data_IF_617315339500
#
_entry.id   IF_617315339500
#
_cell.length_a   1.000
_cell.length_b   1.000
_cell.length_c   1.000
_cell.angle_alpha   90.00
_cell.angle_beta   90.00
_cell.angle_gamma   90.00
#
_symmetry.space_group_name_H-M   'P 1'
#
loop_
_entity.id
_entity.type
_entity.pdbx_description
1 polymer ?
#
# COMPACT_ATOMS: atom_id res chain seq x y z
N UNK A 1 30.26 -25.41 2.71
CA UNK A 1 29.74 -24.83 3.77
C UNK A 1 28.64 -23.89 3.72
N UNK A 2 27.02 -24.54 3.63
CA UNK A 2 25.97 -23.41 3.20
C UNK A 2 25.46 -22.73 4.73
N UNK A 3 25.79 -21.75 4.68
CA UNK A 3 24.76 -20.95 5.72
C UNK A 3 23.63 -20.75 5.28
N UNK A 4 22.56 -21.70 5.24
CA UNK A 4 21.15 -20.85 5.50
C UNK A 4 20.81 -20.33 6.47
N UNK A 5 20.79 -18.97 6.55
CA UNK A 5 20.14 -18.06 7.27
C UNK A 5 18.91 -17.84 7.16
N UNK A 6 18.13 -18.76 8.00
CA UNK A 6 16.79 -18.84 8.55
C UNK A 6 16.06 -17.63 9.20
N UNK A 7 15.38 -16.49 8.33
CA UNK A 7 15.05 -15.65 9.23
C UNK A 7 13.60 -16.06 9.85
N UNK A 8 13.99 -16.59 11.30
CA UNK A 8 12.58 -16.70 12.40
C UNK A 8 11.74 -16.03 12.47
N UNK A 9 10.51 -15.99 11.76
CA UNK A 9 9.73 -15.35 12.31
C UNK A 9 8.53 -15.71 13.43
N UNK A 10 8.75 -14.49 14.26
CA UNK A 10 7.59 -15.01 15.88
C UNK A 10 6.43 -15.87 15.36
N UNK A 11 5.98 -16.61 16.13
CA UNK A 11 4.60 -17.34 15.84
C UNK A 11 3.73 -16.58 16.57
N UNK A 12 2.89 -16.14 15.95
CA UNK A 12 1.72 -15.39 16.52
C UNK A 12 0.17 -16.22 17.22
N UNK A 13 0.16 -16.24 18.26
CA UNK A 13 -0.83 -17.02 18.77
C UNK A 13 -2.17 -16.36 18.58
N UNK A 14 -3.20 -17.02 18.01
CA UNK A 14 -4.83 -15.77 18.34
C UNK A 14 -5.60 -17.09 20.45
N UNK A 15 -5.72 -16.48 20.15
CA UNK A 15 -6.21 -17.01 21.69
C UNK A 15 -8.04 -16.41 21.64
N UNK A 16 -8.93 -17.84 21.20
CA UNK A 16 -10.07 -18.10 20.91
C UNK A 16 -10.99 -18.51 22.27
N UNK A 17 -11.71 -17.13 22.41
CA UNK A 17 -12.98 -17.23 23.11
C UNK A 17 -13.73 -16.11 23.58
N UNK A 18 -15.25 -16.16 22.67
CA UNK A 18 -16.26 -15.90 23.23
C UNK A 18 -17.51 -16.00 22.81
N UNK A 19 -18.84 -17.19 23.35
CA UNK A 19 -19.64 -17.46 22.97
C UNK A 19 -20.83 -16.80 22.43
N UNK A 20 -21.45 -16.24 21.52
CA UNK A 20 -22.68 -15.68 21.34
C UNK A 20 -23.50 -15.19 22.33
N UNK A 21 -23.83 -14.04 22.74
CA UNK A 21 -25.26 -13.94 23.11
C UNK A 21 -25.97 -12.66 22.71
N UNK A 22 -27.25 -13.45 21.94
CA UNK A 22 -28.35 -12.96 21.06
C UNK A 22 -29.68 -11.93 21.94
N UNK A 23 -29.97 -11.62 20.62
CA UNK A 23 -31.05 -10.45 20.96
C UNK A 23 -31.08 -9.43 21.30
N UNK A 24 -31.11 -7.70 20.40
CA UNK A 24 -32.48 -7.44 20.43
C UNK A 24 -32.82 -6.45 18.81
N UNK A 25 -33.68 -6.40 18.41
CA UNK A 25 -34.32 -5.86 17.08
C UNK A 25 -33.72 -4.80 16.95
N UNK A 26 -33.08 -4.07 15.73
CA UNK A 26 -33.25 -2.54 14.92
C UNK A 26 -33.76 -2.88 13.31
N UNK A 27 -34.63 -2.98 13.09
CA UNK A 27 -35.21 -2.77 11.51
C UNK A 27 -34.55 -1.26 11.16
N UNK A 28 -33.39 -1.45 10.31
CA UNK A 28 -32.89 -0.14 9.51
C UNK A 28 -32.66 -1.13 8.12
N UNK A 29 -33.85 -0.64 7.30
CA UNK A 29 -33.69 -0.19 5.84
C UNK A 29 -32.29 -0.78 5.09
N UNK A 30 -32.75 -1.76 4.02
CA UNK A 30 -32.34 -2.00 2.74
C UNK A 30 -31.87 -0.25 1.86
N UNK A 31 -30.76 0.28 2.78
CA UNK A 31 -30.30 1.47 2.22
C UNK A 31 -29.55 0.59 0.71
N UNK A 32 -30.29 0.42 -0.31
CA UNK A 32 -29.37 0.45 -1.54
C UNK A 32 -29.38 1.76 -2.12
N UNK A 33 -28.04 1.96 -2.00
CA UNK A 33 -27.39 2.76 -2.02
C UNK A 33 -27.27 2.90 -3.55
N UNK A 34 -27.91 3.85 -4.57
CA UNK A 34 -27.67 4.09 -5.94
C UNK A 34 -25.98 4.03 -5.74
N UNK A 35 -25.54 2.99 -6.79
CA UNK A 35 -24.22 2.77 -7.39
C UNK A 35 -24.04 4.02 -8.07
N UNK A 36 -23.64 5.27 -7.96
CA UNK A 36 -23.08 5.88 -8.61
C UNK A 36 -22.05 5.99 -9.71
N UNK A 37 -22.22 5.16 -10.80
CA UNK A 37 -21.04 5.16 -11.37
C UNK A 37 -20.17 5.83 -11.90
N UNK A 38 -19.49 6.31 -10.96
CA UNK A 38 -18.80 7.58 -11.08
C UNK A 38 -17.34 7.30 -11.15
N UNK A 39 -16.38 6.93 -11.91
CA UNK A 39 -14.97 6.75 -11.25
C UNK A 39 -14.50 7.68 -11.05
N UNK A 40 -13.93 7.54 -9.78
CA UNK A 40 -13.31 8.85 -8.57
C UNK A 40 -11.93 8.45 -9.46
N UNK A 41 -11.25 10.03 -9.46
CA UNK A 41 -10.09 10.14 -10.15
C UNK A 41 -9.16 11.49 -8.94
N UNK A 42 -8.32 11.29 -8.66
CA UNK A 42 -7.52 11.38 -7.65
C UNK A 42 -5.68 12.09 -8.47
N UNK A 43 -6.14 13.71 -7.71
CA UNK A 43 -4.92 14.27 -9.03
C UNK A 43 -3.89 14.76 -7.39
N UNK A 44 -2.32 14.04 -7.37
CA UNK A 44 -1.98 13.96 -6.17
C UNK A 44 -1.77 15.90 -6.26
N UNK A 45 -1.50 16.73 -5.16
CA UNK A 45 -1.12 17.81 -5.36
C UNK A 45 0.10 18.33 -5.04
N UNK A 46 1.19 17.25 -5.11
CA UNK A 46 2.70 17.14 -4.83
C UNK A 46 3.91 18.07 -6.20
N UNK A 47 4.84 18.26 -5.42
CA UNK A 47 5.54 19.19 -6.80
C UNK A 47 6.02 18.77 -7.03
N UNK A 48 6.73 17.66 -6.67
CA UNK A 48 7.98 16.56 -7.37
C UNK A 48 6.75 15.99 -8.70
N UNK A 49 6.03 16.05 -8.50
CA UNK A 49 5.02 15.15 -9.10
C UNK A 49 4.82 15.81 -10.62
N UNK A 50 4.51 17.15 -10.25
CA UNK A 50 4.64 18.37 -11.13
C UNK A 50 5.90 18.32 -12.09
N UNK A 51 7.21 18.31 -11.32
CA UNK A 51 8.56 18.48 -11.63
C UNK A 51 8.63 17.57 -12.64
N UNK A 52 8.27 16.76 -12.68
CA UNK A 52 8.57 14.95 -13.10
C UNK A 52 7.82 14.89 -14.44
N UNK A 53 6.78 15.24 -14.35
CA UNK A 53 5.38 15.71 -15.48
C UNK A 53 6.20 16.71 -16.37
N UNK A 54 7.01 17.77 -16.02
CA UNK A 54 7.76 18.89 -17.11
C UNK A 54 8.57 18.08 -17.77
N UNK A 55 9.39 17.93 -16.73
CA UNK A 55 10.56 16.98 -17.87
C UNK A 55 10.21 15.59 -18.48
N UNK A 56 9.06 15.02 -18.44
CA UNK A 56 8.70 13.78 -19.21
C UNK A 56 7.92 14.91 -20.71
N UNK A 57 7.38 15.83 -20.43
CA UNK A 57 7.12 16.47 -21.32
C UNK A 57 7.72 17.74 -22.49
N UNK A 58 9.40 17.47 -21.79
CA UNK A 58 9.85 18.24 -22.65
C UNK A 58 10.87 17.77 -23.75
N UNK A 59 10.29 18.13 -25.18
CA UNK A 59 11.00 17.27 -26.14
C UNK A 59 12.70 17.14 -26.11
N UNK A 60 13.18 18.19 -25.20
CA UNK A 60 14.70 17.80 -25.41
C UNK A 60 15.32 17.30 -24.78
N UNK A 61 14.67 16.51 -23.82
CA UNK A 61 14.68 15.60 -22.37
C UNK A 61 15.45 14.27 -23.17
N UNK A 62 16.75 13.92 -23.04
CA UNK A 62 17.57 12.55 -23.15
C UNK A 62 17.14 11.51 -22.93
N UNK A 63 16.90 10.58 -23.85
CA UNK A 63 16.52 9.12 -23.20
C UNK A 63 16.69 8.67 -21.83
N UNK A 64 18.41 8.72 -21.83
CA UNK A 64 18.60 8.29 -20.30
C UNK A 64 17.96 9.12 -19.55
N UNK A 65 17.67 10.22 -19.32
CA UNK A 65 16.83 11.34 -17.99
C UNK A 65 15.60 10.50 -18.17
N UNK A 66 14.61 10.91 -19.53
CA UNK A 66 13.26 10.20 -19.51
C UNK A 66 13.08 9.07 -18.57
N UNK A 67 13.83 7.76 -18.90
CA UNK A 67 13.78 6.66 -17.82
C UNK A 67 13.78 7.10 -16.82
N UNK A 68 14.67 7.89 -16.01
CA UNK A 68 15.01 8.14 -14.68
C UNK A 68 13.73 8.83 -14.22
N UNK A 69 13.02 10.06 -15.40
CA UNK A 69 12.24 10.53 -14.46
C UNK A 69 11.03 10.04 -14.48
N UNK A 70 10.45 8.63 -14.95
CA UNK A 70 9.66 7.98 -15.31
C UNK A 70 9.59 7.02 -14.20
N UNK A 71 10.68 6.57 -13.36
CA UNK A 71 11.03 5.62 -13.08
C UNK A 71 10.51 6.83 -11.40
N UNK A 72 11.33 7.67 -11.48
CA UNK A 72 10.82 8.81 -10.19
C UNK A 72 9.41 9.57 -10.01
N UNK A 73 8.87 9.06 -11.06
CA UNK A 73 7.40 9.52 -11.46
C UNK A 73 6.64 8.31 -11.00
N UNK A 74 6.98 7.41 -10.96
CA UNK A 74 6.15 5.59 -10.72
C UNK A 74 6.46 5.48 -9.45
N UNK A 75 7.78 5.95 -8.77
CA UNK A 75 7.93 5.46 -7.21
C UNK A 75 6.68 6.70 -6.65
N UNK A 76 6.78 7.88 -6.96
CA UNK A 76 6.18 9.10 -6.39
C UNK A 76 4.51 8.68 -6.15
N UNK A 77 4.25 7.79 -7.33
CA UNK A 77 2.60 8.00 -7.51
C UNK A 77 2.47 6.49 -7.12
N UNK A 78 3.31 5.40 -6.42
CA UNK A 78 2.95 4.19 -5.85
C UNK A 78 2.86 4.80 -4.72
N UNK A 79 3.60 5.37 -3.74
CA UNK A 79 3.55 6.49 -2.39
C UNK A 79 2.21 6.77 -2.36
N UNK A 80 1.80 7.87 -2.91
CA UNK A 80 0.71 8.75 -2.79
C UNK A 80 -0.65 7.72 -3.46
N UNK A 81 -0.50 6.40 -4.10
CA UNK A 81 -1.51 5.67 -3.80
C UNK A 81 -1.36 4.37 -2.83
N UNK A 82 -0.48 4.07 -2.44
CA UNK A 82 -0.46 3.35 -0.93
C UNK A 82 -0.63 4.30 0.44
N UNK A 83 -0.90 5.33 -0.04
CA UNK A 83 -1.12 6.10 1.52
C UNK A 83 -2.40 5.42 2.60
N UNK A 84 -3.45 5.36 2.32
CA UNK A 84 -4.44 4.74 3.28
C UNK A 84 -4.83 3.34 2.80
N UNK A 85 -4.26 2.78 1.80
CA UNK A 85 -5.03 1.33 2.05
C UNK A 85 -4.42 0.43 2.29
N UNK A 86 -2.97 0.22 2.07
CA UNK A 86 -2.29 -0.84 2.51
C UNK A 86 -1.75 -1.68 3.80
N UNK A 87 -2.21 -2.58 3.57
CA UNK A 87 -2.62 -3.40 5.11
C UNK A 87 -1.86 -3.50 5.88
N UNK A 88 -1.94 -3.12 7.45
CA UNK A 88 -0.90 -3.08 8.69
C UNK A 88 -0.93 -5.01 9.26
N UNK A 89 -0.07 -4.83 10.35
CA UNK A 89 -0.24 -5.59 11.47
C UNK A 89 0.38 -4.96 12.41
N UNK A 90 0.04 -5.13 13.90
CA UNK A 90 0.70 -4.70 14.99
C UNK A 90 2.03 -6.11 15.55
N UNK A 91 3.12 -5.65 15.63
CA UNK A 91 3.95 -6.69 16.56
C UNK A 91 5.24 -5.83 17.51
N UNK A 92 5.66 -6.32 18.30
CA UNK A 92 7.09 -6.04 18.86
C UNK A 92 8.24 -6.08 18.77
N UNK A 93 9.37 -5.19 18.66
CA UNK A 93 10.39 -5.62 18.25
C UNK A 93 11.50 -5.10 19.48
N UNK A 94 13.01 -5.84 19.74
CA UNK A 94 13.66 -5.29 20.43
C UNK A 94 14.64 -4.19 19.64
N UNK A 95 13.83 -3.22 19.63
CA UNK A 95 14.91 -2.00 19.34
C UNK A 95 16.53 -1.94 20.81
N UNK A 96 17.67 -0.97 19.83
CA UNK A 96 18.82 -0.91 20.50
C UNK A 96 18.63 -0.29 22.18
N UNK A 97 17.25 -0.26 22.21
CA UNK A 97 16.81 0.81 23.32
C UNK A 97 15.51 0.23 24.60
N UNK A 98 15.42 -0.79 23.79
CA UNK A 98 14.62 -1.32 24.27
C UNK A 98 12.85 -2.13 23.50
N UNK A 99 12.13 -2.66 24.09
CA UNK A 99 11.07 -3.20 23.68
C UNK A 99 10.00 -2.24 22.86
N UNK A 100 9.67 -1.85 21.45
CA UNK A 100 8.91 -1.43 21.00
C UNK A 100 8.02 -1.62 19.95
N UNK A 101 6.60 -1.17 20.27
CA UNK A 101 5.94 -1.83 19.59
C UNK A 101 5.46 -1.21 18.08
N UNK A 102 5.47 -1.66 16.87
CA UNK A 102 5.85 -1.32 15.80
C UNK A 102 4.35 -1.76 14.43
N UNK A 103 4.22 -1.28 13.58
CA UNK A 103 3.76 -1.41 12.45
C UNK A 103 4.17 -2.29 11.41
N UNK A 104 3.97 -3.48 10.67
CA UNK A 104 4.28 -4.00 9.44
C UNK A 104 3.27 -4.42 8.67
N UNK A 105 4.02 -4.00 7.18
CA UNK A 105 2.86 -4.13 6.42
C UNK A 105 2.30 -5.76 6.59
N UNK A 106 1.03 -5.88 6.28
CA UNK A 106 1.05 -7.68 6.09
C UNK A 106 1.35 -8.63 4.97
N UNK A 107 2.38 -9.39 4.86
CA UNK A 107 2.62 -10.05 3.99
C UNK A 107 1.88 -11.26 3.61
N UNK A 108 0.93 -11.50 4.31
CA UNK A 108 -0.05 -12.44 3.59
C UNK A 108 -1.14 -11.89 2.49
N UNK A 109 -1.11 -10.51 2.49
CA UNK A 109 -1.85 -10.05 2.04
C UNK A 109 -1.32 -9.47 0.58
N UNK A 110 -0.45 -10.02 -0.50
CA UNK A 110 0.35 -9.78 -1.73
C UNK A 110 -0.24 -8.57 -2.67
N UNK A 111 0.46 -7.97 -2.62
CA UNK A 111 0.58 -6.55 -4.05
C UNK A 111 0.67 -6.96 -5.11
N UNK A 112 0.20 -6.89 -6.42
CA UNK A 112 0.52 -7.22 -7.93
C UNK A 112 1.04 -5.97 -8.61
N UNK A 113 1.65 -6.22 -9.18
CA UNK A 113 2.06 -5.25 -10.21
C UNK A 113 1.91 -6.00 -11.28
N UNK A 114 1.01 -5.13 -12.57
CA UNK A 114 0.58 -5.63 -13.74
C UNK A 114 1.16 -4.88 -14.59
N UNK A 115 2.20 -4.68 -15.04
CA UNK A 115 2.87 -3.58 -16.44
C UNK A 115 2.13 -4.13 -17.69
N UNK A 116 1.51 -2.49 -18.43
CA UNK A 116 0.88 -2.45 -19.30
C UNK A 116 1.92 -2.23 -20.48
N UNK A 117 2.15 -3.50 -21.08
CA UNK A 117 3.62 -3.22 -22.66
C UNK A 117 2.71 -2.22 -23.37
N UNK A 118 3.76 -1.57 -24.00
CA UNK A 118 5.39 -1.79 -23.71
C UNK A 118 5.93 -0.65 -23.34
N UNK A 119 5.26 0.07 -22.47
CA UNK A 119 5.37 1.41 -22.13
C UNK A 119 5.18 1.05 -20.41
N UNK A 120 4.61 0.26 -19.76
CA UNK A 120 4.18 0.16 -18.49
C UNK A 120 5.56 -0.54 -18.25
#
# INVERSE_FOLDING_TARGET
LSLSLALAFPKVAVSGRRVMSWAAAATAMDDKTVSDDRMLVFVPPHPLIKHWISVLRNKETPCAIFKSAMAELGRALIYEASRDWMPTISGEIQSPVGVASVEFIDPREPVMLVPILRAG
#
